data_IF_979884153597
#
_entry.id   IF_979884153597
#
_cell.length_a   1.000
_cell.length_b   1.000
_cell.length_c   1.000
_cell.angle_alpha   90.00
_cell.angle_beta   90.00
_cell.angle_gamma   90.00
#
_symmetry.space_group_name_H-M   'P 1'
#
loop_
_entity.id
_entity.type
_entity.pdbx_description
1 polymer ?
#
# COMPACT_ATOMS: atom_id res chain seq x y z
N UNK A 1 -60.14 -6.11 1.84
CA UNK A 1 -58.64 -5.60 1.58
C UNK A 1 -58.08 -4.74 2.60
N UNK A 2 -57.45 -5.11 3.79
CA UNK A 2 -57.11 -4.83 4.79
C UNK A 2 -56.09 -5.14 5.84
N UNK A 3 -55.52 -6.60 5.37
CA UNK A 3 -54.79 -7.53 6.54
C UNK A 3 -53.61 -7.19 5.96
N UNK A 4 -53.58 -7.84 4.81
CA UNK A 4 -52.22 -8.22 3.64
C UNK A 4 -51.11 -6.87 3.59
N UNK A 5 -52.34 -5.87 3.07
CA UNK A 5 -51.37 -4.74 2.29
C UNK A 5 -50.92 -4.13 3.73
N UNK A 6 -51.14 -4.17 4.76
CA UNK A 6 -50.80 -3.18 5.95
C UNK A 6 -49.19 -4.39 6.35
N UNK A 7 -49.12 -5.46 6.33
CA UNK A 7 -48.01 -6.07 6.54
C UNK A 7 -46.93 -6.15 5.06
N UNK A 8 -47.26 -5.72 3.84
CA UNK A 8 -46.51 -5.31 3.16
C UNK A 8 -46.28 -3.94 2.98
N UNK A 9 -46.73 -2.97 3.84
CA UNK A 9 -46.54 -1.88 4.14
C UNK A 9 -45.74 -1.84 5.21
N UNK A 10 -45.60 -2.62 6.12
CA UNK A 10 -44.60 -2.34 7.33
C UNK A 10 -43.25 -3.14 6.88
N UNK A 11 -43.16 -4.06 5.90
CA UNK A 11 -42.37 -5.36 5.30
C UNK A 11 -41.65 -3.64 4.35
N UNK A 12 -42.17 -2.94 3.61
CA UNK A 12 -41.48 -1.88 2.47
C UNK A 12 -40.81 -0.61 3.52
N UNK A 13 -41.87 -0.81 4.74
CA UNK A 13 -40.87 0.55 5.45
C UNK A 13 -39.91 -0.13 6.50
N UNK A 14 -39.75 -1.38 6.90
CA UNK A 14 -38.81 -1.61 7.27
C UNK A 14 -37.52 -2.25 6.71
N UNK A 15 -37.51 -2.55 5.17
CA UNK A 15 -36.70 -2.70 3.99
C UNK A 15 -35.84 -1.52 3.78
N UNK A 16 -36.60 -0.52 3.78
CA UNK A 16 -36.50 1.12 3.46
C UNK A 16 -35.62 1.85 4.66
N UNK A 17 -35.76 0.79 5.78
CA UNK A 17 -35.12 1.27 6.84
C UNK A 17 -33.36 0.95 6.96
N UNK A 18 -33.76 -0.92 6.55
CA UNK A 18 -32.83 -1.20 6.43
C UNK A 18 -31.35 -1.20 5.38
N UNK A 19 -32.22 -0.43 4.17
CA UNK A 19 -31.30 0.62 3.72
C UNK A 19 -30.74 1.58 3.42
N UNK A 20 -31.28 2.13 4.79
CA UNK A 20 -30.55 3.57 4.39
C UNK A 20 -29.49 3.80 6.05
N UNK A 21 -29.81 2.31 7.04
CA UNK A 21 -28.61 1.87 7.72
C UNK A 21 -27.24 1.70 6.99
N UNK A 22 -27.65 0.71 6.19
CA UNK A 22 -26.81 0.01 5.14
C UNK A 22 -25.71 1.29 4.29
N UNK A 23 -26.28 2.14 4.13
CA UNK A 23 -25.63 3.16 3.66
C UNK A 23 -24.88 4.25 4.14
N UNK A 24 -24.73 4.17 5.23
CA UNK A 24 -23.66 5.42 6.46
C UNK A 24 -22.82 4.23 6.92
N UNK A 25 -22.13 3.29 6.77
CA UNK A 25 -20.59 2.35 6.98
C UNK A 25 -19.94 2.04 5.75
N UNK A 26 -19.71 3.06 4.93
CA UNK A 26 -18.18 2.77 4.11
C UNK A 26 -18.11 4.12 5.09
N UNK A 27 -16.75 3.42 6.40
CA UNK A 27 -15.53 3.92 6.68
C UNK A 27 -14.94 3.86 5.10
N UNK A 28 -14.49 4.96 4.60
CA UNK A 28 -13.19 5.43 3.72
C UNK A 28 -12.13 5.62 4.85
N UNK A 29 -11.32 4.04 4.85
CA UNK A 29 -10.75 3.77 5.28
C UNK A 29 -9.62 5.26 5.17
N UNK A 30 -9.47 6.28 6.24
CA UNK A 30 -8.87 7.39 5.73
C UNK A 30 -7.32 7.02 6.40
N UNK A 31 -6.19 7.09 5.25
CA UNK A 31 -4.91 7.24 5.29
C UNK A 31 -4.34 8.32 5.19
N UNK A 32 -3.06 8.04 4.25
CA UNK A 32 -2.07 8.65 3.43
C UNK A 32 -2.74 9.51 2.24
N UNK A 33 -3.57 8.63 1.57
CA UNK A 33 -4.01 9.16 0.13
C UNK A 33 -5.14 10.09 0.24
N UNK A 34 -6.25 9.90 1.66
CA UNK A 34 -7.26 10.91 2.37
C UNK A 34 -6.39 12.43 2.52
N UNK A 35 -4.81 12.35 3.26
CA UNK A 35 -4.33 13.98 3.80
C UNK A 35 -4.05 14.29 2.56
N UNK A 36 -3.28 13.71 1.71
CA UNK A 36 -3.20 14.28 -0.09
C UNK A 36 -4.16 14.47 -0.79
N UNK A 37 -5.81 14.26 -0.54
CA UNK A 37 -6.43 14.69 -1.21
C UNK A 37 -7.54 16.07 -0.13
N UNK A 38 -6.62 16.08 1.03
CA UNK A 38 -7.77 16.99 1.70
C UNK A 38 -6.67 18.16 2.41
N UNK A 39 -5.43 18.61 2.37
CA UNK A 39 -4.48 19.14 2.06
C UNK A 39 -4.62 20.39 3.45
N UNK A 40 -6.05 20.91 2.72
CA UNK A 40 -6.53 21.87 3.44
C UNK A 40 -6.92 21.84 4.58
N UNK A 41 -7.42 20.48 5.23
CA UNK A 41 -7.46 20.01 6.76
C UNK A 41 -6.29 19.49 7.49
N UNK A 42 -5.53 19.84 6.83
CA UNK A 42 -4.52 18.98 7.47
C UNK A 42 -3.51 20.43 7.28
N UNK A 43 -2.35 20.28 8.77
CA UNK A 43 -0.79 20.61 8.37
C UNK A 43 -0.12 19.73 7.75
N UNK A 44 0.61 19.84 7.01
CA UNK A 44 0.95 18.74 5.93
C UNK A 44 2.16 18.91 5.51
N UNK A 45 3.67 18.48 5.23
CA UNK A 45 4.92 18.14 4.71
C UNK A 45 5.17 16.87 4.38
N UNK A 46 6.59 17.38 3.44
CA UNK A 46 6.82 15.64 3.19
C UNK A 46 8.71 16.11 3.50
N UNK A 47 9.32 15.41 4.09
CA UNK A 47 11.05 14.93 4.23
C UNK A 47 11.48 13.82 3.55
N UNK A 48 12.64 14.14 3.07
CA UNK A 48 13.21 13.24 2.60
C UNK A 48 13.76 11.42 3.76
N UNK A 49 13.30 10.41 2.87
CA UNK A 49 13.63 9.58 3.88
C UNK A 49 14.72 9.01 3.38
N UNK A 50 16.09 9.10 3.69
CA UNK A 50 17.46 9.00 3.76
C UNK A 50 18.13 7.55 3.77
N UNK A 51 17.36 6.73 4.82
CA UNK A 51 17.54 5.19 5.15
C UNK A 51 16.94 4.30 4.33
N UNK A 52 15.84 4.44 3.00
CA UNK A 52 15.12 3.87 2.32
C UNK A 52 14.57 2.41 2.66
N UNK A 53 13.85 1.68 2.18
CA UNK A 53 13.63 0.12 2.68
C UNK A 53 14.21 -1.09 2.17
N UNK A 54 14.68 -2.05 2.71
CA UNK A 54 15.45 -3.31 2.01
C UNK A 54 15.11 -4.40 2.71
N UNK A 55 14.28 -5.11 1.91
CA UNK A 55 14.20 -6.66 2.13
C UNK A 55 14.90 -7.37 1.86
N UNK A 56 15.45 -8.56 2.47
CA UNK A 56 15.86 -9.58 1.84
C UNK A 56 14.79 -11.10 1.73
N UNK A 57 14.79 -11.58 0.81
CA UNK A 57 14.14 -12.54 0.82
C UNK A 57 14.62 -14.46 0.39
N UNK A 58 14.74 -15.18 0.63
CA UNK A 58 15.25 -16.54 -0.17
C UNK A 58 14.65 -16.89 -1.82
N UNK A 59 15.15 -17.32 -2.65
CA UNK A 59 14.58 -17.34 -3.47
C UNK A 59 13.71 -18.45 -3.75
N UNK A 60 13.61 -19.46 -2.55
CA UNK A 60 12.68 -20.56 -2.19
C UNK A 60 11.41 -19.88 -2.23
N UNK A 61 11.50 -18.56 -0.91
CA UNK A 61 10.37 -17.85 -0.92
C UNK A 61 9.75 -16.71 -2.32
N UNK A 62 10.46 -16.40 -3.27
CA UNK A 62 10.06 -16.18 -3.73
C UNK A 62 9.02 -16.61 -4.98
N UNK A 63 9.76 -18.30 -5.14
CA UNK A 63 9.29 -19.55 -6.18
C UNK A 63 8.02 -19.90 -5.25
N UNK A 64 7.75 -19.71 -4.12
CA UNK A 64 6.94 -20.82 -3.43
C UNK A 64 5.74 -20.13 -3.32
N UNK A 65 5.82 -18.53 -3.32
CA UNK A 65 4.93 -17.77 -2.91
C UNK A 65 4.40 -17.16 -1.75
N UNK A 66 3.47 -16.93 -1.66
CA UNK A 66 2.98 -16.16 -0.33
C UNK A 66 1.35 -16.49 -0.17
N UNK A 67 0.64 -17.27 0.73
CA UNK A 67 -0.57 -17.09 0.70
C UNK A 67 -1.13 -16.21 1.37
N UNK A 68 -0.55 -15.43 2.10
CA UNK A 68 -1.45 -14.36 3.06
C UNK A 68 -0.24 -13.22 2.95
N UNK A 69 -0.62 -12.04 3.44
CA UNK A 69 0.92 -10.92 3.29
C UNK A 69 1.33 -10.83 4.53
N UNK A 70 2.56 -10.97 4.20
CA UNK A 70 3.74 -11.20 5.91
C UNK A 70 4.20 -9.64 6.20
N UNK A 71 3.77 -9.52 7.69
CA UNK A 71 4.51 -8.05 7.79
C UNK A 71 6.03 -8.47 8.13
N UNK A 72 6.78 -7.36 7.51
CA UNK A 72 8.29 -7.27 7.53
C UNK A 72 8.69 -5.54 8.83
N UNK A 73 8.53 -4.93 8.78
CA UNK A 73 8.37 -3.73 9.89
C UNK A 73 7.59 -2.84 9.70
N UNK A 74 7.88 -1.80 10.53
CA UNK A 74 6.84 -1.03 11.07
C UNK A 74 7.76 0.40 11.12
N UNK A 75 7.47 1.14 9.81
CA UNK A 75 8.06 2.77 9.68
C UNK A 75 7.39 3.70 10.35
N UNK A 76 7.16 4.48 11.46
CA UNK A 76 6.66 5.21 11.94
C UNK A 76 5.00 4.59 12.16
N UNK A 77 4.33 5.06 11.73
CA UNK A 77 2.91 5.39 11.55
C UNK A 77 2.41 4.28 10.00
N UNK A 78 3.18 3.53 9.46
CA UNK A 78 3.13 2.66 8.29
C UNK A 78 3.50 1.37 8.52
N UNK A 79 2.74 0.59 8.05
CA UNK A 79 3.28 -0.96 8.32
C UNK A 79 3.62 -1.15 6.71
N UNK A 80 4.92 -1.84 6.79
CA UNK A 80 5.45 -2.79 5.38
C UNK A 80 4.95 -4.36 5.29
N UNK A 81 4.31 -4.58 4.46
CA UNK A 81 3.92 -6.22 4.22
C UNK A 81 4.79 -6.26 2.54
N UNK A 82 5.28 -7.73 3.21
CA UNK A 82 5.18 -8.27 1.72
C UNK A 82 3.80 -9.12 1.55
N UNK A 83 3.22 -7.79 0.08
CA UNK A 83 2.00 -8.42 -0.11
C UNK A 83 1.54 -9.78 -1.31
N UNK A 84 2.61 -10.06 -2.19
CA UNK A 84 2.88 -10.97 -2.93
C UNK A 84 4.02 -11.38 -3.60
N UNK A 85 4.35 -12.56 -3.77
CA UNK A 85 5.26 -13.06 -5.04
C UNK A 85 4.40 -14.02 -5.57
N UNK A 86 4.13 -13.84 -7.05
CA UNK A 86 3.56 -14.44 -7.61
C UNK A 86 4.50 -14.88 -9.28
N UNK A 87 4.62 -15.68 -10.09
CA UNK A 87 5.10 -15.78 -11.13
C UNK A 87 3.78 -15.32 -12.21
N UNK A 88 4.38 -14.87 -13.03
CA UNK A 88 3.64 -14.08 -14.18
C UNK A 88 3.95 -14.63 -15.40
N UNK A 89 3.80 -15.66 -16.63
CA UNK A 89 4.81 -16.38 -17.72
C UNK A 89 5.81 -16.38 -17.09
N UNK A 90 6.87 -15.34 -17.62
CA UNK A 90 8.73 -15.99 -17.26
C UNK A 90 9.09 -15.12 -16.26
N UNK A 91 8.65 -14.12 -15.68
CA UNK A 91 9.03 -13.20 -14.71
C UNK A 91 8.50 -13.82 -12.89
N UNK A 92 8.67 -12.80 -11.70
CA UNK A 92 7.82 -13.35 -10.77
C UNK A 92 7.55 -11.88 -9.93
N UNK A 93 6.48 -11.32 -10.05
CA UNK A 93 5.91 -10.00 -8.89
C UNK A 93 6.09 -9.99 -7.78
N UNK A 94 7.13 -9.28 -7.17
CA UNK A 94 7.46 -9.57 -5.53
C UNK A 94 6.51 -7.70 -5.52
N UNK A 95 5.66 -7.77 -4.59
CA UNK A 95 4.79 -6.51 -4.36
C UNK A 95 4.94 -6.19 -3.05
N UNK A 96 4.98 -5.19 -2.66
CA UNK A 96 5.44 -4.63 -1.38
C UNK A 96 4.01 -3.79 -1.13
N UNK A 97 3.33 -3.66 -0.30
CA UNK A 97 2.49 -2.69 0.23
C UNK A 97 2.75 -1.78 1.53
N UNK A 98 1.93 -0.78 1.38
CA UNK A 98 2.20 0.19 2.68
C UNK A 98 0.76 0.47 3.62
N UNK A 99 0.65 0.08 4.19
CA UNK A 99 -0.35 0.25 5.23
C UNK A 99 -0.27 1.77 6.41
N UNK A 100 -0.87 2.69 6.30
CA UNK A 100 -1.10 3.60 6.92
C UNK A 100 -1.93 3.63 7.88
N UNK A 101 -1.95 3.92 9.24
CA UNK A 101 -3.20 4.48 9.64
C UNK A 101 -3.28 5.75 10.19
N UNK A 102 -4.00 6.58 10.34
CA UNK A 102 -4.62 7.99 10.21
C UNK A 102 -4.71 7.76 11.50
N UNK A 103 -3.94 8.93 12.13
CA UNK A 103 -3.75 9.91 13.35
C UNK A 103 -4.50 11.58 13.45
N UNK A 104 -4.43 12.47 14.66
CA UNK A 104 -4.92 13.32 14.86
C UNK A 104 -3.64 13.96 14.44
N UNK A 105 -2.12 13.32 14.90
CA UNK A 105 -1.05 13.99 14.26
C UNK A 105 -0.03 12.81 14.25
N UNK A 106 0.63 12.83 13.15
CA UNK A 106 1.52 11.59 12.78
C UNK A 106 2.83 11.86 12.08
N UNK A 107 3.74 10.23 11.66
CA UNK A 107 4.48 10.57 10.53
C UNK A 107 3.99 9.10 9.82
N UNK A 108 3.58 9.34 8.78
CA UNK A 108 3.92 8.12 7.47
C UNK A 108 4.67 8.14 6.45
N UNK A 109 5.30 6.86 5.94
CA UNK A 109 5.92 6.48 4.85
C UNK A 109 5.37 6.60 3.12
N UNK A 110 6.17 7.25 2.86
CA UNK A 110 5.46 8.01 1.76
C UNK A 110 5.67 7.99 0.13
N UNK A 111 5.41 7.15 -1.11
CA UNK A 111 5.93 7.20 -2.26
C UNK A 111 5.97 8.31 -3.02
N UNK A 112 5.33 9.94 -2.38
CA UNK A 112 5.77 10.92 -3.09
C UNK A 112 6.03 11.47 -2.08
N UNK A 113 6.02 13.22 -2.66
CA UNK A 113 6.68 14.47 -2.05
C UNK A 113 5.38 15.46 -2.13
N UNK A 114 5.14 15.80 -1.08
CA UNK A 114 4.10 17.17 -1.88
C UNK A 114 4.69 18.72 -1.60
N UNK A 115 4.94 18.73 -3.17
CA UNK A 115 5.30 20.37 -3.44
C UNK A 115 4.45 21.45 -3.33
N UNK A 116 5.37 22.41 -2.93
CA UNK A 116 4.84 23.91 -2.18
C UNK A 116 3.40 24.50 -2.83
N UNK A 117 2.88 23.93 -4.09
CA UNK A 117 1.87 24.38 -4.97
C UNK A 117 0.55 23.18 -4.24
N UNK A 118 0.75 22.39 -3.07
CA UNK A 118 0.03 21.12 -2.51
C UNK A 118 0.43 20.28 -4.29
N UNK A 119 0.65 20.49 -5.30
CA UNK A 119 0.58 19.36 -5.95
C UNK A 119 1.81 17.99 -5.54
N UNK A 120 1.95 16.79 -6.53
CA UNK A 120 2.89 15.96 -5.90
C UNK A 120 3.67 15.30 -7.13
N UNK A 121 4.95 14.70 -6.47
CA UNK A 121 6.21 13.92 -7.37
C UNK A 121 6.17 12.84 -7.01
N UNK A 122 7.05 11.67 -7.17
CA UNK A 122 7.84 10.59 -7.35
C UNK A 122 9.00 10.61 -8.28
N UNK A 123 9.61 10.30 -7.24
CA UNK A 123 11.18 10.20 -7.75
C UNK A 123 11.85 8.90 -6.76
N UNK A 124 11.59 7.31 -6.98
CA UNK A 124 12.24 6.50 -6.72
C UNK A 124 12.76 5.54 -7.28
N UNK A 125 14.04 4.98 -6.13
CA UNK A 125 14.88 4.44 -7.37
C UNK A 125 14.91 2.79 -6.72
N UNK A 126 15.19 1.81 -7.16
CA UNK A 126 14.76 0.23 -7.33
C UNK A 126 15.66 -0.40 -7.88
N UNK A 127 16.53 -1.23 -6.72
CA UNK A 127 17.73 -1.80 -6.81
C UNK A 127 17.11 -3.59 -6.12
N UNK A 128 17.57 -4.68 -7.24
CA UNK A 128 17.75 -6.04 -6.67
C UNK A 128 19.33 -6.32 -6.76
N UNK A 129 19.60 -7.35 -5.82
CA UNK A 129 20.90 -7.72 -5.79
C UNK A 129 20.81 -8.90 -4.83
N UNK A 130 21.62 -10.42 -5.18
CA UNK A 130 21.30 -11.56 -4.36
C UNK A 130 22.90 -11.51 -3.40
N UNK A 131 22.93 -12.29 -3.06
CA UNK A 131 24.14 -12.63 -1.40
C UNK A 131 25.10 -12.33 -1.72
N UNK A 132 25.93 -12.43 -3.02
CA UNK A 132 26.70 -12.26 -3.91
C UNK A 132 27.12 -10.62 -4.39
N UNK A 133 26.29 -9.90 -4.00
CA UNK A 133 25.99 -8.65 -4.62
C UNK A 133 25.80 -7.83 -6.11
N UNK A 134 25.60 -9.23 -7.02
CA UNK A 134 25.18 -9.40 -8.08
C UNK A 134 23.80 -8.60 -8.52
N UNK A 135 23.73 -8.20 -9.39
CA UNK A 135 22.77 -6.90 -9.25
C UNK A 135 21.78 -7.49 -10.27
N UNK A 136 20.57 -7.54 -10.16
CA UNK A 136 19.35 -8.02 -11.30
C UNK A 136 18.62 -6.75 -12.28
N UNK A 137 19.16 -7.48 -13.39
CA UNK A 137 17.86 -6.23 -14.20
C UNK A 137 16.82 -6.72 -13.82
N UNK A 138 15.77 -4.90 -13.69
CA UNK A 138 14.71 -5.21 -12.62
C UNK A 138 13.47 -4.56 -13.94
N UNK A 139 12.48 -5.31 -14.00
CA UNK A 139 10.81 -4.59 -13.94
C UNK A 139 10.57 -3.56 -12.41
N UNK A 140 10.25 -2.63 -12.55
CA UNK A 140 9.51 -1.75 -11.49
C UNK A 140 8.56 -1.06 -11.64
N UNK A 141 7.20 -0.82 -10.29
CA UNK A 141 6.69 0.47 -10.51
C UNK A 141 6.12 0.62 -9.20
N UNK A 142 5.11 1.68 -8.91
CA UNK A 142 5.02 1.79 -7.49
C UNK A 142 3.99 2.98 -7.59
N UNK A 143 2.73 3.19 -7.05
CA UNK A 143 1.93 3.94 -6.66
C UNK A 143 0.53 3.87 -5.98
N UNK A 144 -0.35 4.65 -6.31
CA UNK A 144 -1.24 4.29 -5.10
C UNK A 144 -2.48 3.29 -5.51
N UNK A 145 -3.06 2.93 -4.43
CA UNK A 145 -3.58 1.04 -4.45
C UNK A 145 -4.75 1.37 -3.83
N UNK A 146 -5.60 0.32 -3.79
CA UNK A 146 -6.67 -0.12 -3.30
C UNK A 146 -6.34 -0.52 -1.60
N UNK A 147 -7.26 -0.31 -1.08
CA UNK A 147 -7.44 -1.06 0.54
C UNK A 147 -7.42 -2.89 0.34
N UNK A 148 -6.13 -2.86 1.66
CA UNK A 148 -5.01 -2.26 2.54
C UNK A 148 -4.13 -1.25 2.38
N UNK A 149 -3.53 -1.33 0.97
CA UNK A 149 -2.73 -0.93 0.29
C UNK A 149 -2.87 0.07 -0.26
N UNK A 150 -2.88 1.50 0.13
CA UNK A 150 -3.32 2.71 -0.40
C UNK A 150 -2.33 3.16 -1.14
N UNK A 151 -0.73 2.28 -0.64
CA UNK A 151 0.20 2.69 -1.36
C UNK A 151 1.16 1.26 -1.25
N UNK A 152 1.40 0.94 -2.58
CA UNK A 152 2.58 -0.24 -2.99
C UNK A 152 3.64 0.36 -4.09
N UNK A 153 4.35 -0.54 -4.16
CA UNK A 153 5.54 -0.89 -5.31
C UNK A 153 6.08 -2.20 -5.59
N UNK A 154 6.21 -2.46 -6.46
CA UNK A 154 6.91 -4.18 -7.00
C UNK A 154 7.99 -4.11 -7.70
N UNK A 155 9.00 -5.45 -7.90
CA UNK A 155 9.65 -5.12 -8.89
C UNK A 155 9.66 -6.83 -9.48
N UNK A 156 9.36 -6.79 -10.94
CA UNK A 156 9.27 -7.81 -11.62
C UNK A 156 10.87 -8.55 -12.07
N UNK A 157 10.97 -9.72 -11.30
CA UNK A 157 12.50 -10.59 -11.98
C UNK A 157 12.17 -11.91 -12.44
N UNK A 158 13.05 -12.19 -13.47
CA UNK A 158 12.94 -13.24 -14.40
C UNK A 158 13.45 -14.25 -13.40
N UNK A 159 12.59 -15.71 -13.99
CA UNK A 159 13.20 -16.69 -13.25
C UNK A 159 14.31 -17.01 -13.02
N UNK A 160 14.88 -17.24 -14.49
CA UNK A 160 16.24 -17.20 -14.60
C UNK A 160 17.16 -16.33 -14.11
N UNK A 161 16.98 -15.02 -13.55
CA UNK A 161 17.35 -14.18 -12.78
C UNK A 161 17.72 -14.84 -11.15
N UNK A 162 16.78 -14.86 -10.92
CA UNK A 162 16.20 -15.63 -9.40
C UNK A 162 16.97 -16.78 -9.09
N UNK A 163 17.02 -17.68 -9.95
CA UNK A 163 18.17 -19.02 -9.90
C UNK A 163 19.35 -18.97 -9.66
N UNK A 164 19.84 -17.45 -9.92
CA UNK A 164 21.39 -17.33 -9.72
C UNK A 164 21.78 -16.74 -8.44
N UNK A 165 21.21 -16.45 -7.41
CA UNK A 165 21.22 -16.48 -6.10
C UNK A 165 20.51 -17.21 -5.05
N UNK A 166 20.58 -17.66 -3.88
CA UNK A 166 20.29 -18.30 -2.79
C UNK A 166 18.96 -16.94 -2.10
N UNK A 167 19.59 -15.89 -1.93
CA UNK A 167 18.84 -15.17 -1.48
C UNK A 167 18.91 -13.70 -2.07
N UNK A 168 17.85 -12.74 -1.93
CA UNK A 168 17.75 -11.45 -3.30
C UNK A 168 17.71 -10.48 -2.09
N UNK A 169 17.85 -9.83 -2.00
CA UNK A 169 17.72 -8.25 -1.35
C UNK A 169 17.06 -6.94 -2.43
N UNK A 170 16.43 -6.69 -1.91
CA UNK A 170 15.01 -5.35 -2.53
C UNK A 170 15.25 -4.70 -1.87
N UNK A 171 15.36 -3.35 -2.60
CA UNK A 171 16.06 -1.76 -1.88
C UNK A 171 15.34 -0.97 -2.52
N UNK A 172 14.57 -0.45 -1.75
CA UNK A 172 13.69 1.08 -2.58
C UNK A 172 14.41 2.21 -1.61
N UNK A 173 14.90 3.18 -2.57
CA UNK A 173 15.34 4.41 -1.82
C UNK A 173 14.74 6.09 -2.75
N UNK A 174 14.60 7.03 -2.24
CA UNK A 174 13.93 8.17 -2.53
C UNK A 174 12.78 8.41 -2.15
N UNK A 175 11.98 7.42 -0.88
CA UNK A 175 11.07 8.40 -0.58
C UNK A 175 11.07 9.17 0.51
N UNK A 176 9.73 9.69 1.04
CA UNK A 176 9.67 10.59 1.62
C UNK A 176 8.90 10.38 3.22
N UNK A 177 8.91 11.02 4.31
CA UNK A 177 8.13 10.55 5.45
C UNK A 177 6.81 12.22 5.09
N UNK A 178 5.57 11.89 5.13
CA UNK A 178 4.81 12.77 5.77
C UNK A 178 4.29 12.69 6.62
N UNK A 179 4.72 14.11 6.97
CA UNK A 179 4.59 14.42 8.43
C UNK A 179 3.28 15.27 8.53
N UNK A 180 2.27 15.08 9.39
CA UNK A 180 0.95 15.41 9.11
C UNK A 180 0.61 16.16 10.50
N UNK A 181 -0.68 17.42 10.65
CA UNK A 181 -1.59 16.84 11.87
C UNK A 181 -2.88 17.50 11.33
N UNK A 182 -4.03 17.43 12.17
CA UNK A 182 -5.36 18.06 11.96
C UNK A 182 -5.10 19.47 12.15
N UNK A 183 -5.98 20.16 11.89
CA UNK A 183 -6.29 21.52 11.77
C UNK A 183 -7.07 22.56 12.82
#
# INVERSE_FOLDING_TARGET
MKRSIKYILKLIALLSFILTISACSWSEDKDIIYIRHHLEDYNAHTEPFEKGVSVTLSTKEILEGIEEPKLLENIYDTVLYLVKTEKREDHYIIQFGLDSELKSKGTMLSLFRLNYNQSYSREIEYEAFNEKGETASIGHGGGDGEAPYLQSYHFNISEAQLLRGEEWTFKISGLYLLIYSVK
#
